data_IF_789167289362
#
_entry.id   IF_789167289362
#
_cell.length_a   1.000
_cell.length_b   1.000
_cell.length_c   1.000
_cell.angle_alpha   90.00
_cell.angle_beta   90.00
_cell.angle_gamma   90.00
#
_symmetry.space_group_name_H-M   'P 1'
#
loop_
_entity.id
_entity.type
_entity.pdbx_description
1 polymer ?
#
# COMPACT_ATOMS: atom_id res chain seq x y z
N UNK A 1 -17.01 11.60 -7.96
CA UNK A 1 -17.02 10.35 -8.10
C UNK A 1 -16.80 9.51 -6.90
N UNK A 2 -17.04 8.85 -6.17
CA UNK A 2 -17.38 7.49 -5.29
C UNK A 2 -18.66 6.70 -4.94
N UNK A 3 -18.71 6.08 -6.56
CA UNK A 3 -20.15 5.59 -6.43
C UNK A 3 -19.82 3.99 -5.77
N UNK A 4 -19.06 3.10 -5.79
CA UNK A 4 -18.55 2.40 -5.46
C UNK A 4 -18.45 2.61 -3.84
N UNK A 5 -17.61 3.17 -2.91
CA UNK A 5 -17.81 3.19 -1.51
C UNK A 5 -18.77 3.64 -1.10
N UNK A 6 -20.14 4.29 -1.20
CA UNK A 6 -21.33 4.42 -1.06
C UNK A 6 -21.92 3.44 -1.18
N UNK A 7 -21.80 2.56 -2.34
CA UNK A 7 -22.77 1.43 -2.75
C UNK A 7 -22.68 0.13 -1.86
N UNK A 8 -20.92 0.11 -0.97
CA UNK A 8 -20.67 -1.23 -0.50
C UNK A 8 -20.52 -0.83 0.59
N UNK A 9 -21.49 -0.48 1.62
CA UNK A 9 -20.61 -0.47 3.10
C UNK A 9 -20.43 -1.91 3.77
N UNK A 10 -19.91 -1.76 4.93
CA UNK A 10 -18.36 -2.50 5.34
C UNK A 10 -19.64 -3.35 6.42
N UNK A 11 -19.54 -4.63 6.37
CA UNK A 11 -20.53 -5.64 7.25
C UNK A 11 -19.84 -5.04 8.27
N UNK A 12 -20.35 -4.82 9.63
CA UNK A 12 -20.07 -4.86 10.83
C UNK A 12 -19.97 -6.58 11.68
N UNK A 13 -19.78 -7.55 11.51
CA UNK A 13 -19.54 -8.99 11.75
C UNK A 13 -17.94 -9.38 11.36
N UNK A 14 -17.77 -7.81 10.01
CA UNK A 14 -16.26 -8.67 9.58
C UNK A 14 -15.09 -7.44 9.76
N UNK A 15 -13.92 -7.54 10.34
CA UNK A 15 -13.18 -7.41 10.88
C UNK A 15 -12.23 -6.85 9.37
N UNK A 16 -11.97 -5.71 9.02
CA UNK A 16 -11.20 -5.31 8.20
C UNK A 16 -10.24 -3.89 8.66
N UNK A 17 -9.17 -4.50 7.98
CA UNK A 17 -7.31 -3.76 7.77
C UNK A 17 -6.67 -3.15 7.10
N UNK A 18 -5.97 -2.34 6.87
CA UNK A 18 -5.71 -2.13 5.89
C UNK A 18 -3.82 -1.82 6.03
N UNK A 19 -3.12 -1.76 5.46
CA UNK A 19 -1.74 -1.13 5.45
C UNK A 19 -1.21 -0.76 4.28
N UNK A 20 -0.48 0.57 4.53
CA UNK A 20 -0.66 1.84 2.89
C UNK A 20 0.95 1.58 2.77
N UNK A 21 1.51 1.69 1.76
CA UNK A 21 2.69 1.89 1.75
C UNK A 21 3.23 3.25 0.90
N UNK A 22 4.59 3.47 1.46
CA UNK A 22 5.19 4.88 0.59
C UNK A 22 6.90 5.10 0.66
N UNK A 23 7.04 5.06 -0.58
CA UNK A 23 8.88 4.79 -1.02
C UNK A 23 9.11 6.50 -1.58
N UNK A 24 10.45 6.57 -1.90
CA UNK A 24 11.21 7.79 -2.65
C UNK A 24 10.96 6.78 -3.83
N UNK A 25 9.81 6.56 -4.74
CA UNK A 25 10.42 5.69 -6.26
C UNK A 25 11.33 6.48 -7.29
N UNK A 26 12.31 5.80 -7.92
CA UNK A 26 13.09 6.56 -8.47
C UNK A 26 12.98 7.16 -10.04
N UNK A 27 13.81 7.87 -10.54
CA UNK A 27 13.19 7.99 -11.50
C UNK A 27 13.03 7.01 -13.01
N UNK A 28 14.12 6.05 -12.93
CA UNK A 28 14.50 5.20 -13.96
C UNK A 28 13.04 3.74 -13.86
N UNK A 29 12.18 3.85 -12.67
CA UNK A 29 11.44 2.82 -12.17
C UNK A 29 9.68 3.00 -13.18
N UNK A 30 9.09 2.18 -13.51
CA UNK A 30 7.75 2.58 -14.64
C UNK A 30 6.80 3.51 -13.38
N UNK A 31 6.91 3.29 -12.39
CA UNK A 31 6.12 4.18 -11.26
C UNK A 31 5.97 5.02 -11.23
N UNK A 32 7.38 5.96 -11.89
CA UNK A 32 8.23 7.27 -10.99
C UNK A 32 6.73 8.15 -11.57
N UNK A 33 6.16 7.83 -13.15
CA UNK A 33 5.40 9.16 -13.42
C UNK A 33 4.21 9.64 -12.83
N UNK A 34 3.28 8.24 -12.44
CA UNK A 34 2.13 8.04 -11.55
C UNK A 34 2.36 8.89 -10.06
N UNK A 35 3.92 8.39 -9.71
CA UNK A 35 4.27 8.72 -8.29
C UNK A 35 4.09 9.89 -8.22
N UNK A 36 4.79 10.74 -9.38
CA UNK A 36 4.79 12.25 -8.74
C UNK A 36 3.67 12.60 -9.10
N UNK A 37 2.15 12.69 -10.08
CA UNK A 37 1.43 12.77 -10.39
C UNK A 37 0.47 12.67 -8.19
N UNK A 38 0.58 12.01 -8.29
CA UNK A 38 -0.61 11.43 -6.53
C UNK A 38 0.50 12.24 -5.50
N UNK A 39 1.81 12.66 -5.82
CA UNK A 39 3.03 13.35 -4.75
C UNK A 39 2.00 14.57 -4.70
N UNK A 40 2.15 14.86 -5.83
CA UNK A 40 1.35 16.23 -6.04
C UNK A 40 0.14 16.63 -5.25
N UNK A 41 -0.57 15.79 -5.81
CA UNK A 41 -2.23 16.04 -5.30
C UNK A 41 -2.76 15.43 -4.30
N UNK A 42 -2.20 14.25 -3.66
CA UNK A 42 -2.59 13.42 -2.39
C UNK A 42 -1.43 13.06 -1.33
N UNK A 43 -0.29 13.54 -1.67
CA UNK A 43 1.01 13.16 -0.86
C UNK A 43 1.51 12.01 -1.01
N UNK A 44 2.70 11.42 0.15
CA UNK A 44 2.78 10.30 0.14
C UNK A 44 2.57 9.02 -0.24
N UNK A 45 2.89 8.05 -1.32
CA UNK A 45 2.37 7.36 -2.02
C UNK A 45 3.41 6.41 -2.66
N UNK A 46 2.71 5.15 -3.14
CA UNK A 46 3.92 3.88 -3.50
C UNK A 46 3.61 3.64 -4.87
N UNK A 47 3.58 4.92 -5.72
CA UNK A 47 3.89 4.83 -7.28
C UNK A 47 2.28 4.88 -7.96
N UNK A 48 1.11 4.35 -7.00
CA UNK A 48 -0.50 4.23 -7.72
C UNK A 48 -1.01 4.46 -6.74
N UNK A 49 -1.00 4.58 -5.50
CA UNK A 49 -2.11 4.87 -4.61
C UNK A 49 -1.27 5.37 -3.40
N UNK A 50 -2.47 6.52 -3.00
CA UNK A 50 -1.70 7.04 -1.78
C UNK A 50 -1.91 6.60 -0.45
N UNK A 51 -0.82 6.98 0.62
CA UNK A 51 -1.10 6.52 1.57
C UNK A 51 -2.94 6.70 1.93
N UNK A 52 -3.10 8.26 2.02
CA UNK A 52 -4.60 8.78 2.03
C UNK A 52 -5.86 7.49 1.69
N UNK A 53 -5.59 7.45 0.58
CA UNK A 53 -6.72 6.36 -0.34
C UNK A 53 -6.33 4.96 0.14
N UNK A 54 -5.53 4.60 0.98
CA UNK A 54 -5.22 3.04 1.05
C UNK A 54 -5.84 2.80 2.75
N UNK A 55 -5.87 4.42 3.44
CA UNK A 55 -6.51 3.97 4.58
C UNK A 55 -8.10 3.33 4.42
N UNK A 56 -8.22 2.16 5.10
CA UNK A 56 -9.67 1.49 4.82
C UNK A 56 -9.87 0.81 6.23
N UNK A 57 -10.74 0.50 7.12
CA UNK A 57 -10.98 -0.30 8.59
C UNK A 57 -10.00 0.37 9.36
N UNK A 58 -9.54 -0.73 10.09
CA UNK A 58 -8.40 -0.25 10.79
C UNK A 58 -7.05 -0.62 10.30
N UNK A 59 -6.60 1.13 10.15
CA UNK A 59 -5.38 1.54 9.71
C UNK A 59 -4.27 0.72 10.53
N UNK A 60 -3.73 -0.24 10.09
CA UNK A 60 -2.62 -0.69 10.42
C UNK A 60 -1.14 0.29 10.62
N UNK A 61 -0.94 0.73 9.93
CA UNK A 61 0.26 1.30 9.03
C UNK A 61 0.72 1.73 7.42
N UNK A 62 1.88 2.22 7.68
CA UNK A 62 2.01 2.43 6.53
C UNK A 62 3.61 1.80 6.29
N UNK A 63 4.20 0.97 5.26
CA UNK A 63 4.99 0.16 5.12
C UNK A 63 6.25 1.12 3.87
N UNK A 64 7.84 0.99 4.66
CA UNK A 64 8.34 1.29 3.17
C UNK A 64 8.83 0.55 2.10
N UNK A 65 8.00 0.79 1.23
CA UNK A 65 8.26 0.05 -0.24
C UNK A 65 6.98 0.78 -1.39
N UNK A 66 7.56 0.21 -2.89
CA UNK A 66 6.48 0.70 -3.77
C UNK A 66 5.53 -0.35 -3.81
N UNK A 67 4.92 0.16 -5.08
CA UNK A 67 3.29 -1.01 -4.75
C UNK A 67 3.56 -2.28 -5.42
N UNK A 68 4.54 -2.57 -6.38
CA UNK A 68 5.29 -3.93 -6.58
C UNK A 68 5.99 -4.69 -5.53
N UNK A 69 6.42 -3.96 -4.76
CA UNK A 69 7.12 -4.62 -3.62
C UNK A 69 6.36 -5.25 -2.72
N UNK A 70 4.99 -4.92 -2.28
CA UNK A 70 3.91 -5.25 -1.48
C UNK A 70 3.54 -6.48 -2.38
N UNK A 71 3.63 -6.83 -3.49
CA UNK A 71 3.20 -8.09 -4.49
C UNK A 71 4.61 -9.35 -4.98
N UNK A 72 5.93 -8.90 -3.93
CA UNK A 72 7.34 -9.44 -4.07
C UNK A 72 7.25 -9.67 -5.46
N UNK A 73 6.89 -8.96 -6.69
CA UNK A 73 6.87 -9.38 -7.95
C UNK A 73 8.03 -9.15 -8.84
N UNK A 74 9.42 -8.35 -7.95
CA UNK A 74 10.89 -8.92 -8.56
C UNK A 74 11.67 -9.07 -7.62
N UNK A 75 12.31 -10.28 -8.58
CA UNK A 75 12.90 -11.04 -7.54
C UNK A 75 14.34 -10.44 -7.15
N UNK A 76 15.06 -9.55 -7.90
CA UNK A 76 16.13 -8.58 -7.09
C UNK A 76 15.06 -7.45 -7.15
N UNK A 77 15.13 -6.91 -5.74
CA UNK A 77 15.31 -5.54 -5.58
C UNK A 77 16.44 -4.62 -5.77
N UNK A 78 16.03 -3.32 -6.34
CA UNK A 78 17.17 -2.78 -6.91
C UNK A 78 16.53 -1.45 -6.02
N UNK A 79 17.04 -1.26 -5.22
CA UNK A 79 16.92 0.26 -3.66
C UNK A 79 15.60 -0.01 -2.95
N UNK A 80 15.36 -1.32 -2.91
CA UNK A 80 14.27 -1.45 -1.87
C UNK A 80 14.63 -2.81 -0.79
N UNK A 81 14.73 -2.09 0.69
CA UNK A 81 15.04 -2.85 1.52
C UNK A 81 13.62 -3.67 1.93
N UNK A 82 12.72 -3.54 2.03
CA UNK A 82 11.29 -3.99 2.27
C UNK A 82 11.52 -5.85 1.96
N UNK A 83 10.95 -6.24 3.06
CA UNK A 83 10.46 -7.80 3.10
C UNK A 83 9.11 -8.27 3.23
N UNK A 84 8.65 -8.63 1.95
CA UNK A 84 7.43 -8.54 1.98
C UNK A 84 7.07 -10.30 2.42
N UNK A 85 8.03 -11.27 2.55
CA UNK A 85 7.86 -12.32 3.25
C UNK A 85 7.53 -12.69 4.72
N UNK A 86 8.27 -11.36 5.69
CA UNK A 86 8.18 -11.34 6.85
C UNK A 86 7.14 -10.22 7.06
N UNK A 87 6.88 -9.64 6.60
CA UNK A 87 5.13 -8.19 5.96
C UNK A 87 4.40 -9.12 6.24
N UNK A 88 4.18 -10.17 5.74
CA UNK A 88 2.74 -11.01 5.54
C UNK A 88 3.21 -12.42 6.13
N UNK A 89 4.35 -12.79 6.83
CA UNK A 89 4.26 -13.41 8.40
C UNK A 89 3.67 -12.70 9.44
N UNK A 90 4.11 -11.60 9.53
CA UNK A 90 3.37 -10.93 10.90
C UNK A 90 2.17 -10.61 10.79
N UNK A 91 1.60 -10.15 9.12
CA UNK A 91 0.32 -10.28 9.15
C UNK A 91 -0.62 -11.27 9.43
N UNK A 92 -0.10 -12.48 9.17
CA UNK A 92 -0.67 -14.01 9.22
C UNK A 92 -0.66 -14.11 10.63
N UNK A 93 0.32 -13.93 11.83
CA UNK A 93 0.06 -13.78 13.13
C UNK A 93 -0.70 -13.20 13.53
N UNK A 94 -0.74 -11.67 13.41
CA UNK A 94 -1.51 -10.65 13.68
C UNK A 94 -3.37 -11.52 13.89
N UNK A 95 -3.66 -11.89 12.68
CA UNK A 95 -4.88 -12.28 12.23
C UNK A 95 -5.12 -13.83 13.19
N UNK A 96 -4.19 -14.62 13.64
CA UNK A 96 -4.37 -15.56 13.92
C UNK A 96 -4.67 -15.41 15.50
N UNK A 97 -4.09 -14.05 16.26
CA UNK A 97 -4.58 -13.84 17.26
C UNK A 97 -5.46 -13.10 17.56
#
# INVERSE_FOLDING_TARGET
VNYFNKSIPNNPSVAYYSYGASTNVPIWSPLYFSYQIIKEKEGPNDGLVSVKSAQWGKYMGTVECDHWDLTNRWRLKIGSSFDPVEFYLNVATFLAT
#
